data_IF_651227389496
#
_entry.id   IF_651227389496
#
_cell.length_a   1.000
_cell.length_b   1.000
_cell.length_c   1.000
_cell.angle_alpha   90.00
_cell.angle_beta   90.00
_cell.angle_gamma   90.00
#
_symmetry.space_group_name_H-M   'P 1'
#
loop_
_entity.id
_entity.type
_entity.pdbx_description
1 polymer ?
#
# COMPACT_ATOMS: atom_id res chain seq x y z
N UNK A 1 17.82 8.71 14.92
CA UNK A 1 17.25 8.00 15.97
C UNK A 1 17.53 6.55 15.40
N UNK A 2 18.46 5.25 15.79
CA UNK A 2 18.56 4.45 15.71
C UNK A 2 17.54 3.68 15.50
N UNK A 3 17.50 2.67 14.52
CA UNK A 3 15.80 2.41 13.92
C UNK A 3 15.46 0.72 15.36
N UNK A 4 14.84 1.25 16.13
CA UNK A 4 14.09 0.64 17.12
C UNK A 4 13.53 -0.98 16.43
N UNK A 5 13.36 -1.05 15.57
CA UNK A 5 12.94 -2.26 14.35
C UNK A 5 13.81 -3.12 15.05
N UNK A 6 15.19 -2.83 14.75
CA UNK A 6 16.52 -3.77 14.79
C UNK A 6 16.49 -4.67 15.84
N UNK A 7 16.32 -3.77 17.07
CA UNK A 7 16.99 -4.84 18.69
C UNK A 7 16.02 -5.70 19.25
N UNK A 8 14.30 -5.50 19.04
CA UNK A 8 13.65 -6.56 19.44
C UNK A 8 13.94 -7.80 18.44
N UNK A 9 14.01 -8.03 17.46
CA UNK A 9 14.29 -9.11 16.39
C UNK A 9 15.65 -10.21 17.02
N UNK A 10 16.46 -9.16 17.22
CA UNK A 10 18.11 -9.52 17.31
C UNK A 10 18.41 -10.36 18.11
N UNK A 11 17.76 -10.42 19.79
CA UNK A 11 18.39 -10.92 20.81
C UNK A 11 17.59 -11.81 21.65
N UNK A 12 16.41 -12.40 20.71
CA UNK A 12 16.29 -13.77 21.11
C UNK A 12 16.42 -15.50 20.36
N UNK A 13 17.20 -15.61 21.58
CA UNK A 13 18.18 -17.09 21.21
C UNK A 13 17.24 -18.27 20.75
N UNK A 14 15.68 -18.08 21.18
CA UNK A 14 14.72 -19.24 20.31
C UNK A 14 14.87 -18.99 19.43
N UNK A 15 15.06 -17.94 18.60
CA UNK A 15 14.62 -17.83 17.01
C UNK A 15 15.99 -18.29 16.22
N UNK A 16 17.21 -19.16 16.70
CA UNK A 16 18.01 -19.12 15.89
C UNK A 16 18.21 -21.17 15.34
N UNK A 17 16.90 -21.34 16.05
CA UNK A 17 17.79 -22.77 16.05
C UNK A 17 15.75 -23.37 14.83
N UNK A 18 16.14 -24.00 14.34
CA UNK A 18 15.34 -25.02 13.18
C UNK A 18 14.58 -25.73 14.28
N UNK A 19 13.06 -26.22 14.38
CA UNK A 19 12.26 -27.38 15.02
C UNK A 19 12.42 -28.90 13.84
N UNK A 20 11.89 -28.12 12.50
CA UNK A 20 11.83 -29.23 11.62
C UNK A 20 12.33 -29.20 10.01
N UNK A 21 12.17 -29.78 9.12
CA UNK A 21 11.96 -29.72 7.93
C UNK A 21 10.89 -29.61 6.99
N UNK A 22 10.72 -28.92 6.01
CA UNK A 22 9.58 -28.89 4.98
C UNK A 22 10.58 -29.08 3.57
N UNK A 23 10.00 -29.69 3.02
CA UNK A 23 10.64 -29.72 1.29
C UNK A 23 12.17 -29.36 1.18
N UNK A 24 12.64 -29.80 2.33
CA UNK A 24 14.44 -29.31 2.31
C UNK A 24 14.67 -28.09 3.31
N UNK A 25 13.96 -27.18 3.50
CA UNK A 25 13.92 -26.47 4.35
C UNK A 25 14.07 -26.25 5.65
N UNK A 26 14.95 -26.15 6.45
CA UNK A 26 14.65 -25.91 7.86
C UNK A 26 13.95 -24.87 8.25
N UNK A 27 12.52 -25.21 9.21
CA UNK A 27 11.35 -24.31 9.55
C UNK A 27 11.38 -24.17 11.32
N UNK A 28 10.66 -23.27 11.34
CA UNK A 28 10.11 -23.38 12.56
C UNK A 28 9.06 -22.44 13.14
N UNK A 29 7.95 -22.91 14.05
CA UNK A 29 6.88 -21.32 14.26
C UNK A 29 7.50 -20.41 14.71
N UNK A 30 6.53 -18.89 13.72
CA UNK A 30 7.00 -17.75 13.42
C UNK A 30 6.75 -17.48 14.21
N UNK A 31 6.99 -15.66 14.03
CA UNK A 31 6.73 -14.68 15.20
C UNK A 31 5.39 -13.71 14.78
N UNK A 32 4.52 -14.12 15.46
CA UNK A 32 2.76 -13.90 14.99
C UNK A 32 2.22 -12.56 15.05
N UNK A 33 2.55 -12.04 15.75
CA UNK A 33 2.70 -10.36 16.02
C UNK A 33 3.83 -9.36 14.81
N UNK A 34 4.04 -9.92 13.57
CA UNK A 34 5.32 -9.46 12.20
C UNK A 34 4.26 -10.40 11.35
N UNK A 35 3.09 -9.37 11.22
CA UNK A 35 2.76 -10.02 9.70
C UNK A 35 3.54 -9.16 8.50
N UNK A 36 3.43 -10.24 7.10
CA UNK A 36 4.13 -10.53 6.26
C UNK A 36 5.23 -11.13 6.70
N UNK A 37 5.95 -10.75 5.19
CA UNK A 37 7.62 -11.27 5.56
C UNK A 37 8.54 -10.84 6.05
N UNK A 38 8.94 -10.68 7.17
CA UNK A 38 10.36 -9.89 7.77
C UNK A 38 11.26 -10.98 8.11
N UNK A 39 12.81 -9.95 7.29
CA UNK A 39 13.98 -10.61 7.38
C UNK A 39 14.54 -10.90 8.28
N UNK A 40 14.78 -11.97 9.22
CA UNK A 40 16.02 -12.41 10.34
C UNK A 40 17.41 -12.27 10.26
N UNK A 41 18.07 -12.53 10.84
CA UNK A 41 19.47 -12.58 10.80
C UNK A 41 19.81 -13.72 9.72
N UNK A 42 19.47 -15.41 9.66
CA UNK A 42 19.16 -16.59 9.56
C UNK A 42 18.27 -16.58 8.38
N UNK A 43 17.25 -16.37 8.42
CA UNK A 43 16.01 -16.46 7.64
C UNK A 43 14.74 -15.67 7.35
N UNK A 44 13.84 -15.88 7.32
CA UNK A 44 12.47 -15.31 6.96
C UNK A 44 11.26 -15.19 7.48
N UNK A 45 10.62 -14.41 8.28
CA UNK A 45 9.59 -14.86 9.17
C UNK A 45 8.24 -14.35 8.16
N UNK A 46 7.54 -15.38 7.76
CA UNK A 46 6.17 -15.62 6.81
C UNK A 46 5.02 -15.42 8.12
N UNK A 47 4.17 -14.56 8.27
CA UNK A 47 3.28 -14.66 8.52
C UNK A 47 1.85 -14.07 8.28
N UNK A 48 0.78 -14.45 8.42
CA UNK A 48 -0.69 -13.88 6.87
C UNK A 48 -1.81 -14.82 7.96
N UNK A 49 -2.63 -13.77 7.57
CA UNK A 49 -3.91 -14.12 8.19
C UNK A 49 -5.39 -14.55 7.03
N UNK A 50 -5.97 -16.01 7.75
CA UNK A 50 -6.91 -16.28 6.99
C UNK A 50 -7.72 -17.01 8.06
N UNK A 51 -9.05 -16.21 7.98
CA UNK A 51 -10.03 -16.78 8.92
C UNK A 51 -11.08 -17.88 8.36
N UNK A 52 -11.36 -18.02 7.21
CA UNK A 52 -12.03 -18.96 6.62
C UNK A 52 -10.92 -19.66 5.56
N UNK A 53 -9.91 -20.15 5.72
CA UNK A 53 -8.62 -20.65 4.94
C UNK A 53 -8.28 -22.28 6.00
N UNK A 54 -8.81 -23.51 5.28
CA UNK A 54 -8.39 -24.54 5.96
C UNK A 54 -7.17 -24.94 5.60
N UNK A 55 -6.34 -24.51 4.59
CA UNK A 55 -5.10 -24.63 4.43
C UNK A 55 -4.13 -23.45 4.05
N UNK A 56 -2.91 -23.45 4.07
CA UNK A 56 -1.89 -21.99 3.48
C UNK A 56 -0.75 -23.05 3.22
N UNK A 57 0.13 -22.63 2.10
CA UNK A 57 0.92 -22.91 1.89
C UNK A 57 1.66 -21.47 1.05
N UNK A 58 3.47 -21.27 1.31
CA UNK A 58 4.09 -20.53 1.12
C UNK A 58 5.04 -20.99 -0.04
N UNK A 59 4.49 -20.07 -1.36
CA UNK A 59 5.36 -20.60 -2.72
C UNK A 59 6.89 -19.50 -2.99
N UNK A 60 7.96 -20.14 -2.86
CA UNK A 60 8.77 -19.55 -3.04
C UNK A 60 9.52 -19.89 -4.77
N UNK A 61 9.99 -18.65 -5.26
CA UNK A 61 10.23 -18.55 -6.67
C UNK A 61 11.22 -17.89 -7.34
N UNK A 62 11.98 -18.27 -7.90
CA UNK A 62 13.24 -17.86 -8.59
C UNK A 62 12.35 -16.37 -9.19
N UNK A 63 13.74 -15.76 -9.20
CA UNK A 63 13.40 -14.01 -9.58
C UNK A 63 12.96 -14.07 -11.15
N UNK A 64 11.52 -13.67 -11.50
CA UNK A 64 10.98 -13.64 -12.75
C UNK A 64 10.88 -14.64 -13.56
N UNK A 65 10.51 -15.82 -12.06
CA UNK A 65 9.82 -17.09 -12.74
C UNK A 65 8.56 -17.40 -12.53
N UNK A 66 7.88 -17.66 -13.53
CA UNK A 66 6.30 -18.15 -12.70
C UNK A 66 5.95 -19.78 -12.19
N UNK A 67 7.27 -20.59 -12.20
CA UNK A 67 6.89 -22.23 -11.41
C UNK A 67 7.70 -21.57 -10.28
N UNK A 68 6.90 -22.42 -8.82
CA UNK A 68 7.37 -21.63 -7.45
C UNK A 68 8.99 -23.08 -7.96
N UNK A 69 9.92 -22.86 -7.19
CA UNK A 69 11.28 -24.42 -6.92
C UNK A 69 10.90 -24.42 -5.78
N UNK A 70 9.95 -23.89 -4.67
CA UNK A 70 9.57 -24.64 -3.34
C UNK A 70 8.23 -23.96 -3.45
N UNK A 71 7.08 -25.22 -2.43
CA UNK A 71 5.96 -25.17 -1.93
C UNK A 71 6.08 -25.70 -0.38
N UNK A 72 5.99 -24.89 0.57
CA UNK A 72 6.15 -25.26 1.78
C UNK A 72 4.85 -25.05 2.44
N UNK A 73 3.82 -25.77 2.81
CA UNK A 73 2.91 -25.72 3.50
C UNK A 73 2.58 -25.42 5.31
N UNK A 74 2.14 -24.57 5.60
CA UNK A 74 1.97 -24.32 6.84
C UNK A 74 1.69 -24.98 8.22
N UNK A 75 2.66 -25.78 8.77
CA UNK A 75 1.77 -27.00 9.33
C UNK A 75 0.65 -26.53 10.47
N UNK A 76 -0.39 -27.66 10.72
CA UNK A 76 -1.43 -26.54 12.15
C UNK A 76 -0.88 -26.66 13.15
N UNK A 77 0.07 -26.68 13.10
CA UNK A 77 0.38 -26.37 14.62
C UNK A 77 1.51 -25.04 14.59
N UNK A 78 1.46 -24.35 13.26
CA UNK A 78 2.15 -23.34 13.48
C UNK A 78 1.25 -22.29 13.09
N UNK A 79 -0.29 -22.60 13.32
CA UNK A 79 -1.22 -22.09 13.04
C UNK A 79 -2.05 -21.26 15.32
N UNK A 80 -2.08 -19.83 15.17
CA UNK A 80 -3.02 -19.29 16.37
C UNK A 80 -3.56 -18.62 16.15
N UNK A 81 -5.08 -18.91 16.80
CA UNK A 81 -6.11 -18.69 16.31
C UNK A 81 -6.25 -18.58 14.04
N UNK A 82 -6.46 -17.68 13.98
CA UNK A 82 -6.73 -17.34 12.40
C UNK A 82 -5.26 -17.05 11.98
N UNK A 83 -4.31 -16.73 11.99
CA UNK A 83 -2.96 -16.30 12.14
C UNK A 83 -2.02 -17.71 11.22
N UNK A 84 -1.09 -18.15 10.39
CA UNK A 84 0.02 -18.79 10.02
C UNK A 84 0.89 -17.93 10.02
N UNK A 85 2.01 -18.73 11.47
CA UNK A 85 3.26 -18.25 10.74
C UNK A 85 4.50 -18.98 11.19
N UNK A 86 5.42 -18.88 10.38
CA UNK A 86 6.54 -19.65 10.16
C UNK A 86 7.86 -18.94 9.67
N UNK A 87 8.62 -19.26 10.18
CA UNK A 87 10.39 -19.13 9.97
C UNK A 87 11.06 -19.90 8.94
N UNK A 88 11.52 -19.62 7.63
CA UNK A 88 12.31 -20.35 6.96
C UNK A 88 13.06 -19.61 7.05
N UNK A 89 14.93 -20.72 7.18
CA UNK A 89 15.92 -20.43 7.37
C UNK A 89 16.56 -20.87 5.66
N UNK A 90 18.02 -19.87 6.09
CA UNK A 90 18.69 -20.29 5.13
C UNK A 90 18.31 -19.50 3.38
N UNK A 91 17.02 -18.62 3.20
CA UNK A 91 16.79 -18.01 2.45
C UNK A 91 17.81 -17.06 1.81
N UNK A 92 18.39 -16.56 0.77
CA UNK A 92 18.97 -15.62 0.60
C UNK A 92 17.35 -14.31 -0.30
N UNK A 93 17.69 -13.39 0.63
CA UNK A 93 16.57 -12.27 0.05
C UNK A 93 16.76 -11.88 -1.04
N UNK A 94 17.86 -12.01 -1.64
CA UNK A 94 18.14 -11.06 -2.91
C UNK A 94 17.83 -12.12 -4.31
N UNK A 95 17.08 -13.06 -3.71
CA UNK A 95 17.33 -14.66 -5.15
C UNK A 95 15.93 -14.86 -4.99
N UNK A 96 14.99 -14.55 -4.00
CA UNK A 96 13.67 -15.64 -4.23
C UNK A 96 12.82 -14.20 -4.36
N UNK A 97 11.27 -14.32 -4.94
CA UNK A 97 10.26 -14.00 -5.05
C UNK A 97 9.40 -15.00 -4.33
N UNK A 98 8.15 -14.46 -3.38
CA UNK A 98 7.07 -15.35 -2.97
C UNK A 98 5.71 -14.92 -3.24
N UNK A 99 4.86 -15.58 -2.63
CA UNK A 99 3.42 -15.28 -2.70
C UNK A 99 2.73 -16.50 -1.93
N UNK A 100 1.71 -16.80 -2.00
CA UNK A 100 0.78 -17.63 -0.78
C UNK A 100 -0.19 -18.36 -1.97
N UNK A 101 -0.63 -19.63 -1.58
CA UNK A 101 -2.04 -20.13 -1.78
C UNK A 101 -2.79 -20.66 -0.52
N UNK A 102 -3.48 -20.44 -0.67
CA UNK A 102 -4.81 -21.14 0.52
C UNK A 102 -6.34 -21.46 -0.30
N UNK A 103 -6.37 -22.46 0.65
CA UNK A 103 -7.36 -23.54 0.14
C UNK A 103 -8.44 -23.31 1.60
N UNK A 104 -9.54 -23.43 1.05
CA UNK A 104 -10.82 -23.45 1.81
C UNK A 104 -12.57 -23.43 0.88
N UNK A 105 -13.46 -22.57 1.46
CA UNK A 105 -14.69 -22.81 0.98
C UNK A 105 -14.47 -21.98 -0.27
N UNK A 106 -15.64 -22.55 -1.02
CA UNK A 106 -15.86 -21.75 -2.24
C UNK A 106 -17.92 -21.56 -2.13
N UNK A 107 -18.03 -20.61 -1.98
CA UNK A 107 -19.47 -20.64 -1.76
C UNK A 107 -19.72 -18.67 -2.07
N UNK A 108 -20.02 -18.27 -3.30
CA UNK A 108 -19.76 -16.96 -3.43
C UNK A 108 -21.13 -16.26 -2.87
N UNK A 109 -22.20 -16.88 -2.73
CA UNK A 109 -23.47 -16.23 -2.08
C UNK A 109 -23.15 -16.14 -0.93
N UNK A 110 -21.90 -16.01 -0.40
CA UNK A 110 -21.82 -16.43 1.54
C UNK A 110 -20.39 -15.22 1.41
N UNK A 111 -19.92 -15.06 0.18
CA UNK A 111 -18.59 -13.91 0.24
C UNK A 111 -17.49 -14.71 -0.04
N UNK A 112 -17.33 -16.45 -0.30
CA UNK A 112 -16.33 -17.20 0.33
C UNK A 112 -15.68 -17.75 -1.41
N UNK A 113 -14.08 -17.24 -1.28
CA UNK A 113 -13.68 -17.32 -2.63
C UNK A 113 -12.45 -17.69 -2.32
N UNK A 114 -12.36 -18.81 -1.51
CA UNK A 114 -11.08 -19.37 -1.74
C UNK A 114 -10.84 -20.48 -2.57
N UNK A 115 -9.78 -20.08 -3.32
CA UNK A 115 -9.20 -21.32 -4.56
C UNK A 115 -7.68 -21.46 -4.70
N UNK A 116 -7.10 -22.62 -3.85
CA UNK A 116 -5.79 -23.00 -3.82
C UNK A 116 -4.95 -22.71 -5.26
N UNK A 117 -5.72 -22.96 -6.20
CA UNK A 117 -5.53 -22.27 -7.80
C UNK A 117 -4.85 -20.99 -7.99
N UNK A 118 -4.64 -20.22 -6.86
CA UNK A 118 -4.62 -18.73 -7.06
C UNK A 118 -3.47 -18.59 -6.22
N UNK A 119 -2.60 -17.73 -6.97
CA UNK A 119 -1.19 -17.16 -6.62
C UNK A 119 -1.68 -15.88 -5.87
N UNK A 120 -1.54 -15.71 -4.60
CA UNK A 120 -2.06 -14.79 -3.84
C UNK A 120 -0.90 -13.93 -3.56
N UNK A 121 -0.99 -12.73 -3.82
CA UNK A 121 0.37 -11.34 -3.54
C UNK A 121 -0.15 -11.50 -1.64
N UNK A 122 0.93 -11.11 -0.95
CA UNK A 122 1.06 -10.76 0.20
C UNK A 122 0.32 -9.66 0.86
N UNK A 123 -0.84 -9.32 1.42
CA UNK A 123 -1.12 -8.15 1.80
C UNK A 123 -0.26 -6.80 2.58
N UNK A 124 0.39 -7.59 3.48
CA UNK A 124 1.59 -7.07 3.03
C UNK A 124 3.13 -6.82 2.82
N UNK A 125 2.81 -7.02 1.54
CA UNK A 125 3.97 -7.06 0.46
C UNK A 125 4.64 -5.62 0.79
N UNK A 126 6.24 -5.78 1.20
CA UNK A 126 6.65 -4.10 0.82
C UNK A 126 7.79 -4.09 -0.35
N UNK A 127 7.78 -4.60 -1.23
CA UNK A 127 7.85 -4.61 -3.02
C UNK A 127 7.38 -5.81 -3.70
N UNK A 128 6.73 -5.36 -4.67
CA UNK A 128 6.20 -6.31 -5.73
C UNK A 128 6.83 -6.58 -7.39
N UNK A 129 7.36 -7.53 -7.61
CA UNK A 129 8.03 -8.50 -8.81
C UNK A 129 6.86 -8.21 -9.67
N UNK A 130 7.12 -8.24 -11.33
CA UNK A 130 6.58 -8.28 -12.12
C UNK A 130 6.44 -7.07 -12.90
N UNK A 131 6.25 -5.71 -12.24
CA UNK A 131 6.25 -4.76 -13.08
C UNK A 131 7.47 -3.85 -13.46
N UNK A 132 8.21 -3.80 -13.82
CA UNK A 132 9.84 -3.07 -14.16
C UNK A 132 10.11 -1.56 -14.71
N UNK A 133 8.71 -1.68 -16.05
CA UNK A 133 9.26 -1.08 -16.80
C UNK A 133 7.80 -0.11 -17.28
N UNK A 134 7.23 1.32 -17.34
CA UNK A 134 5.84 2.05 -17.37
C UNK A 134 5.44 1.39 -18.88
N UNK A 135 4.36 0.46 -18.83
CA UNK A 135 3.79 0.03 -19.58
C UNK A 135 4.01 -1.26 -20.27
N UNK A 136 5.26 -2.19 -19.67
CA UNK A 136 5.39 -3.58 -19.96
C UNK A 136 5.81 -3.98 -18.53
N UNK A 137 4.39 -5.06 -18.88
CA UNK A 137 4.52 -6.09 -17.74
C UNK A 137 5.12 -7.22 -17.38
N UNK A 138 5.97 -7.74 -16.32
CA UNK A 138 6.62 -8.84 -16.88
C UNK A 138 6.03 -9.69 -16.91
N UNK A 139 4.71 -10.20 -15.90
CA UNK A 139 3.98 -11.39 -15.54
C UNK A 139 3.04 -11.16 -15.28
N UNK A 140 2.25 -11.96 -15.63
CA UNK A 140 0.58 -11.99 -15.13
C UNK A 140 0.45 -12.25 -13.49
N UNK A 141 1.25 -12.27 -13.18
CA UNK A 141 1.02 -13.08 -11.50
C UNK A 141 2.38 -12.44 -10.92
N UNK A 142 1.59 -11.89 -9.65
CA UNK A 142 2.04 -10.73 -8.99
C UNK A 142 3.07 -11.62 -7.30
N UNK A 143 4.15 -11.45 -7.73
CA UNK A 143 4.79 -12.12 -6.38
C UNK A 143 5.23 -10.60 -5.68
N UNK A 144 5.46 -10.98 -4.10
CA UNK A 144 6.08 -10.23 -2.98
C UNK A 144 7.64 -10.59 -3.33
N UNK A 145 8.40 -9.58 -2.83
CA UNK A 145 9.65 -9.64 -2.15
C UNK A 145 9.95 -9.08 -1.21
N UNK A 146 10.71 -9.84 -0.15
CA UNK A 146 11.49 -9.43 0.93
C UNK A 146 12.03 -8.27 0.81
N UNK A 147 11.96 -7.36 1.68
CA UNK A 147 12.80 -5.93 1.68
C UNK A 147 13.46 -5.88 3.08
N UNK A 148 14.76 -5.52 3.21
CA UNK A 148 15.65 -5.60 4.41
C UNK A 148 15.88 -4.01 4.56
N UNK A 149 15.47 -2.89 5.19
CA UNK A 149 15.72 -1.62 5.30
C UNK A 149 16.97 -1.48 6.30
N UNK A 150 18.05 -0.73 5.19
CA UNK A 150 19.29 -0.68 4.99
C UNK A 150 19.56 0.83 4.98
N UNK A 151 18.93 1.84 4.55
CA UNK A 151 18.66 3.09 4.35
C UNK A 151 19.32 4.21 5.20
N UNK A 152 20.44 4.85 4.89
CA UNK A 152 20.71 5.85 5.73
C UNK A 152 20.42 7.01 5.83
N UNK A 153 19.78 7.96 6.60
CA UNK A 153 18.73 8.98 6.22
C UNK A 153 19.93 9.89 6.56
N UNK A 154 20.88 9.96 7.10
CA UNK A 154 22.26 10.99 7.51
C UNK A 154 21.54 11.69 8.68
N UNK A 155 21.90 13.33 8.85
CA UNK A 155 21.85 13.99 9.75
C UNK A 155 20.24 14.89 9.14
N UNK A 156 19.78 14.71 8.01
CA UNK A 156 18.89 15.21 7.58
C UNK A 156 17.39 15.24 9.10
N UNK A 157 16.98 16.40 9.38
CA UNK A 157 15.82 16.38 9.85
C UNK A 157 14.80 15.90 9.92
N UNK A 158 13.92 15.57 10.30
CA UNK A 158 12.63 15.49 9.80
C UNK A 158 11.82 16.64 9.78
N UNK A 159 10.66 17.40 8.76
CA UNK A 159 10.13 18.19 8.83
C UNK A 159 9.13 18.76 9.99
N UNK A 160 8.49 19.66 10.90
CA UNK A 160 7.38 19.81 11.78
C UNK A 160 6.92 21.07 11.47
N UNK A 161 6.44 21.13 10.43
CA UNK A 161 5.37 22.69 9.99
C UNK A 161 4.16 22.36 10.58
N UNK A 162 3.70 23.26 11.25
CA UNK A 162 2.10 22.95 11.04
C UNK A 162 1.07 23.14 9.97
N UNK A 163 0.31 22.61 9.85
CA UNK A 163 -0.58 22.10 8.48
C UNK A 163 -1.12 23.78 8.05
N UNK A 164 -1.15 24.56 8.82
CA UNK A 164 -1.48 26.18 8.61
C UNK A 164 -0.61 26.73 7.77
N UNK A 165 0.73 26.72 8.18
CA UNK A 165 1.68 26.85 7.27
C UNK A 165 2.31 26.22 5.93
N UNK A 166 1.48 25.33 5.68
CA UNK A 166 1.71 24.65 4.44
C UNK A 166 1.24 25.34 3.24
N UNK A 167 1.92 25.11 2.15
CA UNK A 167 1.79 25.57 0.76
C UNK A 167 2.00 24.05 -0.14
N UNK A 168 1.02 23.43 0.01
CA UNK A 168 0.81 22.08 -0.67
C UNK A 168 0.60 22.37 -1.94
N UNK A 169 1.72 21.22 -2.76
CA UNK A 169 1.61 21.53 -4.49
C UNK A 169 0.93 20.27 -4.43
N UNK A 170 0.36 19.49 -5.08
CA UNK A 170 -0.35 18.39 -5.97
C UNK A 170 0.65 18.01 -6.80
N UNK A 171 1.21 16.64 -7.59
CA UNK A 171 1.98 16.66 -7.95
C UNK A 171 1.85 14.96 -8.55
N UNK A 172 1.92 14.48 -9.73
CA UNK A 172 1.78 13.15 -10.56
C UNK A 172 3.58 12.48 -10.58
N UNK A 173 4.14 11.83 -9.97
CA UNK A 173 5.89 11.41 -9.89
C UNK A 173 6.35 11.40 -11.90
N UNK A 174 5.10 10.72 -12.44
CA UNK A 174 5.45 10.49 -13.76
C UNK A 174 5.26 11.53 -14.59
N UNK A 175 4.02 11.83 -14.55
CA UNK A 175 3.74 13.61 -15.60
C UNK A 175 3.78 14.18 -15.44
N UNK A 176 4.69 14.63 -13.80
CA UNK A 176 5.51 15.81 -13.50
C UNK A 176 6.63 16.06 -14.75
N UNK A 177 7.37 14.98 -14.72
CA UNK A 177 8.74 15.05 -15.70
C UNK A 177 8.77 14.61 -16.89
N UNK A 178 8.10 13.59 -16.95
CA UNK A 178 7.46 13.07 -18.39
C UNK A 178 8.06 13.42 -19.78
N UNK A 179 7.55 14.67 -20.08
CA UNK A 179 7.57 14.95 -21.21
C UNK A 179 8.82 15.63 -21.25
N UNK A 180 9.54 15.55 -22.50
CA UNK A 180 11.12 16.04 -22.89
C UNK A 180 11.26 17.95 -22.72
N UNK A 181 10.15 18.66 -22.51
CA UNK A 181 10.47 19.65 -21.95
C UNK A 181 11.21 20.01 -21.09
N UNK A 182 10.72 18.91 -19.64
CA UNK A 182 11.06 18.72 -18.59
C UNK A 182 12.44 19.21 -18.31
N UNK A 183 13.42 18.72 -19.06
CA UNK A 183 14.80 18.87 -19.17
C UNK A 183 15.41 17.81 -17.94
N UNK A 184 14.68 17.02 -17.56
CA UNK A 184 15.55 16.55 -16.82
C UNK A 184 15.93 14.44 -17.15
N UNK A 185 16.96 14.30 -16.49
CA UNK A 185 17.59 12.95 -16.99
C UNK A 185 17.50 12.05 -16.74
N UNK A 186 16.50 11.60 -15.65
CA UNK A 186 15.56 9.92 -15.19
C UNK A 186 13.74 10.51 -15.16
N UNK A 187 13.17 10.73 -16.80
CA UNK A 187 11.95 11.55 -16.72
C UNK A 187 10.85 10.49 -16.17
N UNK A 188 9.89 10.73 -15.83
CA UNK A 188 8.90 10.11 -14.97
C UNK A 188 8.97 9.02 -13.66
N UNK A 189 10.46 9.64 -13.00
CA UNK A 189 10.53 8.63 -11.84
C UNK A 189 10.73 9.75 -10.81
N UNK A 190 11.20 9.06 -9.75
CA UNK A 190 11.71 9.20 -8.40
C UNK A 190 12.67 10.07 -8.46
N UNK A 191 13.84 9.84 -9.64
CA UNK A 191 14.76 10.62 -9.90
C UNK A 191 14.29 11.42 -10.48
N UNK A 192 13.74 11.81 -11.06
CA UNK A 192 13.17 12.84 -12.30
C UNK A 192 13.04 13.53 -11.23
N UNK A 193 11.92 13.44 -10.93
CA UNK A 193 11.13 14.17 -9.49
C UNK A 193 12.29 15.24 -8.60
N UNK A 194 13.79 14.13 -8.39
CA UNK A 194 14.24 14.84 -7.34
C UNK A 194 15.43 16.01 -7.97
N UNK A 195 15.36 16.21 -9.47
CA UNK A 195 16.24 17.00 -10.36
C UNK A 195 15.39 18.70 -10.16
N UNK A 196 13.95 18.29 -9.82
CA UNK A 196 12.49 19.19 -9.78
C UNK A 196 12.90 20.01 -8.52
N UNK A 197 13.56 19.68 -7.58
CA UNK A 197 12.91 20.14 -6.12
C UNK A 197 14.01 21.58 -6.35
N UNK A 198 14.89 22.17 -6.94
CA UNK A 198 15.35 23.67 -7.42
C UNK A 198 14.09 24.16 -7.52
N UNK A 199 12.99 23.85 -8.88
CA UNK A 199 12.19 23.98 -9.28
C UNK A 199 10.59 24.85 -8.07
N UNK A 200 10.64 23.69 -7.44
CA UNK A 200 9.77 23.39 -6.35
C UNK A 200 9.85 24.46 -5.00
N UNK A 201 11.20 24.64 -5.15
CA UNK A 201 11.44 25.66 -4.29
C UNK A 201 11.37 27.33 -4.88
N UNK A 202 12.03 27.66 -6.11
CA UNK A 202 11.33 28.49 -6.48
C UNK A 202 10.36 29.27 -6.52
N UNK A 203 9.71 27.98 -7.18
CA UNK A 203 7.52 27.98 -6.76
C UNK A 203 7.49 28.57 -4.94
N UNK A 204 7.90 28.30 -4.38
CA UNK A 204 7.85 28.49 -2.98
C UNK A 204 6.80 28.25 -2.13
N UNK A 205 7.08 26.60 -2.77
CA UNK A 205 6.32 25.43 -1.94
C UNK A 205 7.24 25.09 -0.51
N UNK A 206 6.31 24.84 0.37
CA UNK A 206 6.93 23.86 1.26
C UNK A 206 6.16 22.42 1.44
N UNK A 207 5.60 21.89 0.50
CA UNK A 207 4.99 20.29 1.21
C UNK A 207 4.64 20.45 -0.81
N UNK A 208 4.73 18.88 -0.85
CA UNK A 208 4.36 18.40 -1.88
C UNK A 208 3.53 16.80 -1.36
N UNK A 209 2.28 17.52 -2.32
CA UNK A 209 1.51 15.94 -2.21
C UNK A 209 1.28 14.71 -3.28
N UNK A 210 2.15 13.80 -3.02
CA UNK A 210 2.21 12.66 -4.00
C UNK A 210 1.09 11.77 -4.19
N UNK A 211 0.43 12.28 -5.93
CA UNK A 211 -0.45 11.28 -6.06
C UNK A 211 -0.29 9.92 -6.15
N UNK A 212 -1.11 9.00 -6.18
CA UNK A 212 -0.54 7.43 -5.52
C UNK A 212 0.81 6.98 -6.36
N UNK A 213 1.68 6.75 -4.77
CA UNK A 213 2.51 6.06 -5.22
C UNK A 213 3.29 4.90 -4.91
N UNK A 214 1.53 3.56 -4.41
CA UNK A 214 1.86 2.47 -4.25
C UNK A 214 1.60 1.73 -5.19
N UNK A 215 1.93 0.61 -5.13
CA UNK A 215 2.29 -0.77 -6.23
C UNK A 215 0.97 -0.44 -7.16
N UNK A 216 0.57 0.15 -8.13
CA UNK A 216 -0.46 -0.27 -8.92
C UNK A 216 -0.13 -0.84 -10.38
N UNK A 217 -1.12 -1.40 -11.09
CA UNK A 217 -0.59 -1.81 -12.52
C UNK A 217 -1.08 -0.85 -13.80
N UNK A 218 -0.54 -0.33 -14.07
CA UNK A 218 -0.88 0.34 -15.75
C UNK A 218 -1.69 -0.02 -16.49
N UNK A 219 -1.39 -1.62 -16.91
CA UNK A 219 -1.35 -2.32 -17.74
C UNK A 219 -3.15 -2.94 -17.19
N UNK A 220 -3.25 -3.20 -15.92
CA UNK A 220 -4.62 -3.63 -16.05
C UNK A 220 -5.93 -3.69 -16.42
N UNK A 221 -5.96 -2.60 -16.54
CA UNK A 221 -7.31 -1.69 -16.86
C UNK A 221 -7.16 -0.86 -18.96
N UNK A 222 -5.85 -1.55 -19.48
CA UNK A 222 -5.12 -0.59 -20.68
C UNK A 222 -6.70 -1.49 -21.55
N UNK A 223 -6.85 0.11 -22.33
CA UNK A 223 -7.77 0.21 -23.63
C UNK A 223 -7.16 0.67 -25.17
N UNK A 224 -7.44 0.21 -26.15
CA UNK A 224 -6.88 0.22 -26.97
C UNK A 224 -7.96 1.50 -27.35
N UNK A 225 -7.66 3.02 -28.05
CA UNK A 225 -8.57 4.35 -28.71
C UNK A 225 -8.00 4.32 -30.15
N UNK A 226 -8.57 4.23 -31.32
CA UNK A 226 -8.01 5.04 -32.19
C UNK A 226 -6.48 4.08 -32.21
N UNK A 227 -6.26 3.34 -32.23
CA UNK A 227 -4.97 2.32 -32.62
C UNK A 227 -3.91 2.43 -31.47
N UNK A 228 -4.21 3.74 -30.20
CA UNK A 228 -3.09 3.96 -29.15
C UNK A 228 -3.34 2.83 -28.24
N UNK A 229 -2.55 2.46 -27.20
CA UNK A 229 -2.99 1.87 -26.35
C UNK A 229 -2.84 3.28 -25.01
N UNK A 230 -3.97 2.45 -24.38
CA UNK A 230 -3.83 3.78 -23.15
C UNK A 230 -4.06 2.93 -22.05
N UNK A 231 -3.08 3.32 -21.21
CA UNK A 231 -2.48 3.16 -19.31
C UNK A 231 -3.68 3.35 -18.64
N UNK A 232 -3.39 2.68 -17.47
CA UNK A 232 -3.77 3.58 -16.12
C UNK A 232 -2.74 4.49 -15.53
N UNK A 233 -3.03 5.44 -15.70
CA UNK A 233 -2.07 6.68 -15.13
C UNK A 233 -1.69 7.11 -13.68
N UNK A 234 -2.86 7.11 -13.22
CA UNK A 234 -3.14 8.03 -12.14
C UNK A 234 -2.87 7.06 -10.63
N UNK A 235 -2.94 5.70 -10.97
CA UNK A 235 -2.95 5.29 -9.69
C UNK A 235 -3.23 4.87 -8.69
N UNK A 236 -4.73 5.14 -9.04
CA UNK A 236 -6.13 5.06 -7.99
C UNK A 236 -6.87 3.44 -8.31
N UNK A 237 -5.66 2.38 -8.68
CA UNK A 237 -6.07 0.90 -8.70
C UNK A 237 -4.89 0.42 -7.50
N UNK A 238 -4.82 0.48 -6.50
CA UNK A 238 -3.92 0.23 -5.45
C UNK A 238 -3.84 -1.69 -5.92
N UNK A 239 -2.83 -2.59 -5.81
CA UNK A 239 -2.22 -4.12 -6.07
C UNK A 239 -1.37 -4.26 -4.40
N UNK A 240 -0.67 -3.33 -4.23
CA UNK A 240 -0.47 -3.26 -3.11
C UNK A 240 -0.27 -1.89 -1.93
N UNK A 241 -0.27 -2.14 -0.49
CA UNK A 241 -0.13 -0.63 0.29
C UNK A 241 0.90 -0.98 0.48
N UNK A 242 1.66 -1.46 0.64
CA UNK A 242 3.12 -1.71 1.35
C UNK A 242 4.14 -1.07 0.91
N UNK A 243 3.92 -1.77 -0.60
CA UNK A 243 5.26 -1.57 -1.70
C UNK A 243 4.81 -0.09 -2.55
N UNK A 244 5.74 0.72 -2.86
CA UNK A 244 6.44 1.91 -3.88
C UNK A 244 5.96 1.41 -4.76
N UNK A 245 5.40 2.23 -6.08
CA UNK A 245 5.60 1.74 -7.80
C UNK A 245 6.62 1.11 -7.79
N UNK A 246 6.64 0.00 -8.20
CA UNK A 246 8.64 0.02 -9.42
C UNK A 246 8.47 0.32 -10.46
N UNK A 247 7.83 0.93 -11.15
CA UNK A 247 7.89 1.73 -12.74
C UNK A 247 8.00 3.21 -12.50
N UNK A 248 7.70 3.43 -11.65
CA UNK A 248 8.07 4.52 -10.73
C UNK A 248 10.25 4.99 -10.08
N UNK A 249 10.52 3.68 -10.43
CA UNK A 249 12.22 3.73 -10.59
C UNK A 249 13.02 3.88 -11.69
N UNK A 250 14.15 4.93 -11.73
CA UNK A 250 15.24 5.00 -12.91
C UNK A 250 15.31 3.70 -13.02
N UNK A 251 15.47 3.06 -12.57
CA UNK A 251 16.59 1.35 -12.77
C UNK A 251 15.56 0.23 -12.46
N UNK A 252 16.14 -0.46 -12.93
CA UNK A 252 15.06 -2.07 -12.73
C UNK A 252 15.86 -3.02 -11.54
N UNK A 253 17.34 -2.22 -10.96
CA UNK A 253 17.58 -3.21 -9.72
C UNK A 253 16.50 -3.31 -8.87
N UNK A 254 16.77 -4.56 -8.24
CA UNK A 254 16.22 -5.36 -7.08
C UNK A 254 15.69 -4.21 -5.73
N UNK A 255 14.30 -4.35 -5.39
CA UNK A 255 14.42 -3.08 -4.73
C UNK A 255 14.42 -1.80 -4.48
N UNK A 256 15.05 -1.56 -5.55
CA UNK A 256 15.57 0.04 -6.18
C UNK A 256 14.57 0.90 -5.91
N UNK A 257 12.94 0.72 -5.88
CA UNK A 257 12.19 2.08 -5.90
C UNK A 257 12.47 2.21 -4.63
N UNK A 258 12.38 1.17 -3.36
CA UNK A 258 12.16 1.64 -2.35
C UNK A 258 13.15 2.57 -2.19
N UNK A 259 14.30 2.58 -2.62
CA UNK A 259 15.72 3.31 -1.93
C UNK A 259 15.27 4.45 -2.75
N UNK A 260 14.95 4.52 -3.74
CA UNK A 260 14.74 5.58 -4.78
C UNK A 260 13.75 6.87 -3.97
N UNK A 261 12.80 5.99 -3.62
CA UNK A 261 11.58 6.75 -3.16
C UNK A 261 12.28 7.65 -1.70
N UNK A 262 13.16 7.14 -1.12
CA UNK A 262 13.56 7.41 0.37
C UNK A 262 14.73 8.37 0.06
N UNK A 263 15.14 8.44 -0.73
CA UNK A 263 16.31 9.41 -1.52
C UNK A 263 15.60 10.66 -1.96
N UNK A 264 14.75 10.38 -2.43
CA UNK A 264 13.23 11.88 -2.78
C UNK A 264 13.23 12.14 -1.77
N UNK A 265 12.66 11.64 -0.47
CA UNK A 265 12.40 12.27 0.70
C UNK A 265 13.23 12.90 1.36
N UNK A 266 14.61 12.40 1.46
CA UNK A 266 15.65 12.87 2.20
C UNK A 266 15.88 14.10 1.60
N UNK A 267 15.96 14.26 0.29
CA UNK A 267 16.37 15.64 -0.28
C UNK A 267 15.07 16.62 -0.69
N UNK A 268 13.94 15.87 -0.44
CA UNK A 268 13.14 17.28 0.00
C UNK A 268 12.96 17.32 1.20
N UNK A 269 13.32 16.83 2.28
CA UNK A 269 13.45 17.19 3.90
C UNK A 269 14.46 18.39 3.38
N UNK A 270 15.77 17.43 3.00
CA UNK A 270 16.99 18.71 3.33
C UNK A 270 16.76 19.54 2.72
N UNK A 271 15.81 20.24 1.92
CA UNK A 271 15.09 21.32 1.45
C UNK A 271 13.61 21.89 1.66
N UNK A 272 13.94 21.51 2.89
CA UNK A 272 12.49 22.05 3.72
C UNK A 272 11.18 22.10 3.49
N UNK A 273 10.95 21.18 2.56
CA UNK A 273 9.76 20.51 1.83
C UNK A 273 8.99 19.29 2.63
N UNK A 274 8.21 19.41 2.96
CA UNK A 274 7.37 18.00 3.37
C UNK A 274 6.61 17.20 2.18
N UNK A 275 6.39 15.99 2.45
CA UNK A 275 6.25 14.52 2.46
C UNK A 275 4.65 14.67 2.45
N UNK A 276 3.27 14.72 1.69
CA UNK A 276 2.03 13.84 1.76
C UNK A 276 2.32 12.86 0.86
N UNK A 277 1.91 11.65 1.12
CA UNK A 277 1.12 10.89 -0.05
C UNK A 277 -0.35 10.18 -0.09
N UNK A 278 -1.17 10.38 -1.10
CA UNK A 278 -1.89 10.41 -1.60
C UNK A 278 -2.70 8.79 -1.53
N UNK A 279 -3.58 8.21 -0.76
CA UNK A 279 -3.62 7.29 -0.34
C UNK A 279 -4.90 6.78 -0.63
N UNK A 280 -4.99 5.23 -0.96
CA UNK A 280 -6.23 5.06 -1.16
C UNK A 280 -6.57 3.92 -0.53
N UNK A 281 -7.47 3.95 0.63
CA UNK A 281 -8.19 2.74 1.27
C UNK A 281 -9.33 2.06 0.83
N UNK A 282 -10.20 3.02 0.51
CA UNK A 282 -11.51 2.76 -0.19
C UNK A 282 -11.81 1.45 -1.08
N UNK A 283 -10.78 0.93 -1.75
CA UNK A 283 -10.85 -0.23 -2.77
C UNK A 283 -9.73 -0.29 -2.92
N UNK A 284 -9.94 -1.38 -3.84
CA UNK A 284 -8.47 -2.30 -3.75
C UNK A 284 -8.98 -2.76 -6.01
N UNK A 285 -7.21 -2.99 -6.82
CA UNK A 285 -7.79 -3.17 -8.06
C UNK A 285 -8.41 -4.67 -7.94
N UNK A 286 -9.06 -5.35 -7.24
CA UNK A 286 -9.29 -6.69 -7.68
C UNK A 286 -10.87 -6.53 -7.71
N UNK A 287 -11.02 -5.13 -8.54
CA UNK A 287 -12.69 -4.87 -9.19
C UNK A 287 -13.82 -6.04 -8.08
N UNK A 288 -15.05 -5.87 -9.21
CA UNK A 288 -16.04 -6.66 -8.18
C UNK A 288 -16.11 -7.88 -8.70
N UNK A 289 -16.94 -8.57 -8.29
CA UNK A 289 -16.80 -9.92 -8.71
C UNK A 289 -17.32 -10.81 -9.77
N UNK A 290 -16.29 -10.06 -11.02
CA UNK A 290 -15.47 -10.41 -12.16
C UNK A 290 -14.10 -10.20 -12.45
N UNK A 291 -14.00 -9.27 -11.14
CA UNK A 291 -12.54 -9.15 -11.08
C UNK A 291 -11.59 -10.22 -10.52
N UNK A 292 -10.14 -9.90 -10.80
CA UNK A 292 -9.00 -10.76 -10.61
C UNK A 292 -9.16 -11.17 -8.92
N UNK A 293 -8.65 -12.44 -8.59
CA UNK A 293 -8.52 -12.41 -7.25
C UNK A 293 -6.84 -13.08 -7.35
N UNK A 294 -5.79 -11.87 -6.89
CA UNK A 294 -4.47 -12.09 -6.97
C UNK A 294 -4.43 -11.59 -5.26
N UNK A 295 -4.95 -11.04 -4.41
CA UNK A 295 -4.68 -11.18 -2.87
C UNK A 295 -6.01 -11.01 -2.08
N UNK A 296 -6.65 -9.78 -1.60
CA UNK A 296 -7.57 -9.89 -0.23
C UNK A 296 -8.58 -11.13 -0.99
N UNK A 297 -8.79 -10.80 -1.87
CA UNK A 297 -10.10 -12.13 -2.28
C UNK A 297 -9.98 -13.46 -1.67
N UNK A 298 -8.50 -13.65 -2.26
CA UNK A 298 -8.47 -15.09 -2.32
C UNK A 298 -7.66 -15.46 -0.57
N UNK A 299 -7.73 -14.48 0.63
CA UNK A 299 -7.09 -14.78 1.91
C UNK A 299 -8.99 -15.02 2.40
N UNK A 300 -9.51 -13.45 2.55
CA UNK A 300 -10.53 -13.82 3.03
C UNK A 300 -11.23 -12.11 2.70
N UNK A 301 -12.14 -12.92 1.48
CA UNK A 301 -12.87 -11.61 0.68
C UNK A 301 -14.31 -10.82 1.61
N UNK A 302 -15.19 -12.22 2.32
CA UNK A 302 -15.96 -11.26 3.70
C UNK A 302 -14.76 -10.80 4.72
N UNK A 303 -13.79 -10.56 4.63
CA UNK A 303 -13.00 -9.60 5.70
C UNK A 303 -13.20 -8.45 5.17
N UNK A 304 -11.85 -8.15 4.10
CA UNK A 304 -11.74 -7.40 3.27
C UNK A 304 -12.79 -6.35 2.71
N UNK A 305 -13.82 -7.05 2.16
CA UNK A 305 -14.86 -6.34 1.80
C UNK A 305 -16.15 -6.14 1.79
N UNK A 306 -16.45 -5.04 1.93
CA UNK A 306 -18.31 -4.68 2.49
C UNK A 306 -18.91 -5.27 1.13
N UNK A 307 -19.94 -6.43 1.66
CA UNK A 307 -20.72 -7.41 1.31
C UNK A 307 -22.07 -6.99 1.05
N UNK A 308 -23.02 -7.62 -0.16
CA UNK A 308 -24.28 -7.50 0.53
C UNK A 308 -24.48 -8.73 1.13
N UNK A 309 -25.90 -8.99 0.85
CA UNK A 309 -26.65 -9.89 1.93
C UNK A 309 -26.38 -11.82 1.07
N UNK A 310 -25.92 -11.04 -0.71
CA UNK A 310 -26.30 -12.35 -1.43
C UNK A 310 -24.36 -12.38 -2.14
N UNK A 311 -23.85 -11.96 -1.17
CA UNK A 311 -22.14 -11.91 -1.39
C UNK A 311 -21.36 -11.09 -2.09
N UNK A 312 -22.30 -10.04 -3.38
CA UNK A 312 -21.72 -8.98 -3.91
C UNK A 312 -20.88 -7.74 -3.34
N UNK A 313 -20.66 -6.89 -4.23
CA UNK A 313 -20.11 -5.93 -3.54
C UNK A 313 -20.77 -4.57 -3.22
N UNK A 314 -20.36 -4.34 -2.16
CA UNK A 314 -21.12 -2.77 -2.24
C UNK A 314 -19.94 -1.84 -3.17
N UNK A 315 -20.63 -0.76 -3.77
CA UNK A 315 -19.72 0.19 -4.90
C UNK A 315 -19.61 1.83 -4.27
N UNK A 316 -19.47 1.73 -2.70
CA UNK A 316 -19.43 3.26 -2.43
C UNK A 316 -17.92 3.92 -3.22
N UNK A 317 -17.02 3.51 -3.93
CA UNK A 317 -16.08 3.56 -4.43
C UNK A 317 -16.06 4.19 -5.87
N UNK A 318 -16.98 3.72 -6.64
CA UNK A 318 -17.20 3.40 -8.10
C UNK A 318 -16.10 2.54 -8.22
N UNK A 319 -15.15 1.61 -7.99
CA UNK A 319 -14.68 0.71 -8.57
C UNK A 319 -14.68 -0.22 -8.67
N UNK A 320 -15.83 -0.50 -8.58
CA UNK A 320 -16.07 -2.23 -8.15
C UNK A 320 -16.19 -2.98 -6.79
N UNK A 321 -15.31 -2.56 -6.18
CA UNK A 321 -15.72 -2.99 -4.91
C UNK A 321 -15.23 -1.98 -3.50
N UNK A 322 -15.55 -2.00 -2.34
CA UNK A 322 -15.49 -1.04 -1.18
C UNK A 322 -14.83 -2.09 -0.01
N UNK A 323 -13.60 -1.62 0.71
CA UNK A 323 -12.88 -2.15 1.26
C UNK A 323 -13.73 -1.77 2.56
N UNK A 324 -13.91 -2.97 3.84
CA UNK A 324 -14.62 -3.25 4.77
C UNK A 324 -13.60 -2.49 5.68
N UNK A 325 -13.71 -1.13 5.48
CA UNK A 325 -12.36 -0.55 7.02
C UNK A 325 -12.41 -0.16 8.08
N UNK A 326 -13.71 -0.90 8.63
CA UNK A 326 -13.65 -1.08 10.03
C UNK A 326 -14.07 -2.44 10.65
N UNK A 327 -13.78 -3.59 9.77
CA UNK A 327 -13.45 -4.62 10.12
C UNK A 327 -12.47 -4.42 11.03
N UNK A 328 -11.94 -5.43 11.99
CA UNK A 328 -10.58 -5.10 12.95
C UNK A 328 -9.30 -5.74 12.04
N UNK A 329 -9.46 -6.54 11.34
CA UNK A 329 -8.64 -7.14 10.93
C UNK A 329 -7.61 -5.65 9.91
N UNK A 330 -9.05 -5.29 9.21
CA UNK A 330 -8.78 -4.31 8.12
C UNK A 330 -8.00 -2.77 8.56
N UNK A 331 -8.86 -2.78 9.95
CA UNK A 331 -8.11 -1.31 10.71
C UNK A 331 -6.84 -1.54 11.16
N UNK A 332 -6.31 -2.73 11.61
CA UNK A 332 -5.16 -3.19 11.76
C UNK A 332 -3.91 -3.01 10.70
N UNK A 333 -4.71 -3.90 9.30
CA UNK A 333 -3.72 -3.59 8.19
C UNK A 333 -3.30 -1.95 7.63
N UNK A 334 -4.73 -1.09 7.97
CA UNK A 334 -4.42 0.23 7.75
C UNK A 334 -3.56 1.04 8.48
N UNK A 335 -3.49 0.87 9.79
CA UNK A 335 -2.95 1.21 10.87
C UNK A 335 -1.63 0.71 10.77
N UNK A 336 -0.96 -0.39 10.68
CA UNK A 336 0.21 -0.91 9.89
C UNK A 336 0.82 -0.26 9.29
N UNK A 337 -0.13 -0.51 8.02
CA UNK A 337 0.69 0.79 6.43
C UNK A 337 0.92 1.97 6.94
N UNK A 338 -0.31 2.84 7.63
CA UNK A 338 0.32 4.37 7.74
C UNK A 338 1.61 4.35 8.40
N UNK A 339 1.72 3.44 9.78
CA UNK A 339 3.19 3.46 10.37
C UNK A 339 4.49 2.87 9.61
N UNK A 340 4.21 1.76 8.91
CA UNK A 340 4.98 1.80 7.90
C UNK A 340 5.75 3.04 7.05
N UNK A 341 4.89 3.66 6.63
CA UNK A 341 5.09 4.57 5.60
C UNK A 341 5.87 5.84 6.59
N UNK A 342 5.08 5.93 7.77
CA UNK A 342 5.70 7.06 8.67
C UNK A 342 7.21 6.59 9.36
N UNK A 343 7.98 5.32 9.77
CA UNK A 343 9.16 5.03 10.31
C UNK A 343 9.62 4.67 9.12
N UNK A 344 9.13 4.12 7.96
CA UNK A 344 10.45 3.55 7.41
C UNK A 344 10.47 4.51 6.24
N UNK A 345 9.53 5.45 5.77
CA UNK A 345 9.72 6.59 4.65
C UNK A 345 10.11 7.53 5.18
N UNK A 346 9.61 7.94 6.39
CA UNK A 346 9.76 9.54 7.16
C UNK A 346 8.44 10.23 6.20
N UNK A 347 7.37 9.81 5.81
CA UNK A 347 6.22 10.42 5.30
C UNK A 347 5.87 11.42 6.52
N UNK A 348 5.44 12.56 6.37
CA UNK A 348 4.45 13.71 6.86
C UNK A 348 3.72 13.76 6.97
N UNK A 349 2.99 13.31 5.75
CA UNK A 349 1.06 13.37 6.19
C UNK A 349 0.68 12.61 5.08
N UNK A 350 -0.34 12.22 5.11
CA UNK A 350 -1.67 11.03 4.31
C UNK A 350 -2.57 12.15 3.60
N UNK A 351 -3.35 12.15 2.72
CA UNK A 351 -4.12 12.61 2.10
C UNK A 351 -5.08 11.04 1.21
N UNK A 352 -6.17 11.21 1.97
CA UNK A 352 -7.55 9.85 1.79
C UNK A 352 -8.01 10.02 0.89
N UNK A 353 -7.79 9.48 -0.66
CA UNK A 353 -8.97 9.11 -0.87
C UNK A 353 -10.52 9.20 -0.58
N UNK A 354 -11.18 9.35 -1.41
CA UNK A 354 -12.52 9.25 -0.75
C UNK A 354 -12.64 8.22 0.89
N UNK A 355 -12.14 9.53 1.67
CA UNK A 355 -12.20 8.85 3.19
C UNK A 355 -13.42 9.30 3.81
N UNK A 356 -14.81 9.37 2.85
CA UNK A 356 -15.60 9.31 3.71
C UNK A 356 -15.97 7.39 3.84
N UNK A 357 -15.93 6.79 2.87
CA UNK A 357 -16.29 5.21 3.08
C UNK A 357 -15.31 4.87 4.35
N UNK A 358 -14.13 5.29 4.50
CA UNK A 358 -13.66 4.87 6.03
C UNK A 358 -14.26 5.18 7.49
N UNK A 359 -15.71 5.72 7.10
CA UNK A 359 -16.93 6.21 8.09
C UNK A 359 -17.58 5.33 7.95
N UNK A 360 -17.68 4.19 6.99
CA UNK A 360 -18.87 3.68 6.86
C UNK A 360 -18.74 1.53 7.81
N UNK A 361 -20.51 1.97 8.00
CA UNK A 361 -20.56 0.31 8.45
C UNK A 361 -20.38 -0.87 7.30
N UNK A 362 -19.98 -2.37 7.85
CA UNK A 362 -20.52 -3.28 6.67
C UNK A 362 -21.91 -2.82 5.99
N UNK A 363 -22.95 -2.62 6.58
CA UNK A 363 -23.71 -2.56 5.58
C UNK A 363 -24.07 -1.26 4.87
N UNK A 364 -22.84 -0.66 4.90
CA UNK A 364 -22.83 0.36 3.86
C UNK A 364 -23.51 1.88 4.61
N UNK A 365 -23.85 2.02 5.72
CA UNK A 365 -24.63 3.01 6.79
C UNK A 365 -23.38 4.33 7.23
N UNK A 366 -23.34 5.30 7.24
CA UNK A 366 -22.42 6.13 7.59
C UNK A 366 -22.66 6.37 9.32
N UNK A 367 -21.13 6.09 9.73
CA UNK A 367 -20.98 6.16 11.25
C UNK A 367 -21.21 7.31 11.81
N UNK A 368 -21.08 7.51 13.02
CA UNK A 368 -20.88 8.91 13.39
C UNK A 368 -19.79 9.32 14.24
N UNK A 369 -19.25 7.85 15.22
CA UNK A 369 -17.68 7.97 15.48
C UNK A 369 -17.20 6.58 14.89
N UNK A 370 -16.45 6.56 13.57
CA UNK A 370 -16.03 5.13 13.12
C UNK A 370 -14.65 5.28 13.68
N UNK A 371 -14.92 3.56 13.77
CA UNK A 371 -13.18 2.90 14.91
C UNK A 371 -12.28 3.43 14.52
N UNK A 372 -11.83 2.96 13.08
CA UNK A 372 -10.25 3.50 11.83
C UNK A 372 -10.18 4.93 12.35
N UNK A 373 -11.09 6.15 11.72
CA UNK A 373 -10.66 7.26 12.02
C UNK A 373 -10.05 7.71 13.32
N UNK A 374 -11.16 6.84 14.71
CA UNK A 374 -10.49 7.68 15.93
C UNK A 374 -9.32 6.65 16.26
N UNK A 375 -9.20 5.38 15.47
CA UNK A 375 -7.25 4.94 15.97
C UNK A 375 -6.71 5.73 15.54
N UNK A 376 -6.46 6.16 14.02
CA UNK A 376 -5.55 6.83 13.05
C UNK A 376 -5.41 8.36 13.72
N UNK A 377 -6.69 9.18 14.56
CA UNK A 377 -6.08 10.34 15.69
C UNK A 377 -5.43 9.87 16.32
N UNK A 378 -6.08 8.68 17.36
CA UNK A 378 -5.11 9.03 18.39
C UNK A 378 -4.18 8.54 18.43
N UNK A 379 -3.46 7.46 17.24
CA UNK A 379 -2.62 6.78 17.31
C UNK A 379 -0.72 7.85 17.52
N UNK A 380 0.02 7.32 18.40
CA UNK A 380 1.34 8.25 19.03
C UNK A 380 2.30 8.13 18.00
N UNK A 381 2.23 7.21 17.40
CA UNK A 381 3.35 7.40 16.33
C UNK A 381 2.97 8.21 14.89
N UNK A 382 1.37 8.62 14.83
CA UNK A 382 0.93 9.11 13.52
C UNK A 382 0.52 10.37 13.98
N UNK A 383 1.07 10.97 15.52
CA UNK A 383 0.35 12.05 16.43
C UNK A 383 1.10 13.47 15.48
N UNK A 384 2.16 13.22 14.89
CA UNK A 384 2.53 14.80 14.22
C UNK A 384 2.59 14.60 12.65
N UNK A 385 1.71 13.33 12.05
CA UNK A 385 1.59 12.92 10.28
C UNK A 385 0.19 14.33 10.54
N UNK A 386 0.00 14.43 9.34
CA UNK A 386 -0.89 14.92 8.28
C UNK A 386 -1.95 14.33 8.36
N UNK A 387 -3.47 14.51 8.35
CA UNK A 387 -4.23 13.74 8.28
C UNK A 387 -5.49 14.36 7.56
N UNK A 388 -5.75 14.16 6.17
CA UNK A 388 -6.14 15.15 5.28
C UNK A 388 -7.24 14.76 4.59
N UNK A 389 -8.73 14.85 4.41
CA UNK A 389 -9.83 13.88 3.99
C UNK A 389 -10.32 14.62 2.80
N UNK A 390 -10.63 13.87 1.95
CA UNK A 390 -11.17 14.26 0.97
C UNK A 390 -12.52 13.38 1.12
N UNK A 391 -13.18 14.41 2.07
CA UNK A 391 -14.71 14.21 2.68
C UNK A 391 -16.01 13.83 2.36
N UNK A 392 -15.54 12.65 0.74
CA UNK A 392 -17.18 12.65 0.41
C UNK A 392 -16.83 11.19 -0.58
N UNK A 393 -18.07 10.53 -0.79
CA UNK A 393 -17.50 9.32 -1.65
C UNK A 393 -18.57 9.57 -3.12
N UNK A 394 -17.86 8.04 -3.40
CA UNK A 394 -18.96 7.75 -4.82
C UNK A 394 -20.36 7.30 -4.97
N UNK A 395 -21.13 6.99 -3.64
CA UNK A 395 -21.97 6.67 -3.16
C UNK A 395 -22.91 7.78 -2.97
N UNK A 396 -22.64 8.68 -2.62
CA UNK A 396 -23.65 9.93 -2.20
C UNK A 396 -23.73 10.58 -1.57
N UNK A 397 -22.48 10.30 -0.04
CA UNK A 397 -22.32 10.73 1.10
C UNK A 397 -20.62 11.85 0.80
N UNK A 398 -21.40 12.94 1.11
CA UNK A 398 -20.79 14.17 1.24
C UNK A 398 -20.61 14.47 2.82
N UNK A 399 -19.75 14.54 2.93
CA UNK A 399 -19.31 15.03 4.65
C UNK A 399 -17.98 16.23 4.76
N UNK A 400 -17.44 17.18 3.78
CA UNK A 400 -17.48 18.56 3.84
C UNK A 400 -17.92 19.25 4.97
N UNK A 401 -17.08 19.95 5.94
CA UNK A 401 -17.49 20.25 7.50
C UNK A 401 -17.93 19.70 7.79
N UNK A 402 -18.31 18.68 7.98
CA UNK A 402 -19.03 17.99 8.63
C UNK A 402 -17.94 16.09 8.67
N UNK A 403 -16.81 15.89 8.37
CA UNK A 403 -16.44 15.06 8.38
C UNK A 403 -16.46 13.93 10.06
N UNK A 404 -16.57 12.72 10.36
CA UNK A 404 -16.39 12.31 11.65
C UNK A 404 -15.26 12.18 12.30
N UNK A 405 -14.52 13.54 12.93
CA UNK A 405 -13.14 13.52 12.96
C UNK A 405 -12.93 14.23 14.39
N UNK A 406 -12.35 14.00 14.94
CA UNK A 406 -12.26 14.67 16.80
C UNK A 406 -10.97 15.80 16.59
N UNK A 407 -11.16 16.63 15.15
CA UNK A 407 -10.69 18.27 15.15
C UNK A 407 -9.19 17.62 14.92
N UNK A 408 -8.76 16.69 14.87
CA UNK A 408 -6.82 16.04 14.54
C UNK A 408 -7.13 15.50 12.51
N UNK A 409 -8.11 15.96 12.30
CA UNK A 409 -8.48 15.70 10.16
C UNK A 409 -8.40 16.85 10.07
N UNK A 410 -7.79 17.39 8.75
CA UNK A 410 -8.57 18.40 7.81
C UNK A 410 -8.96 18.16 6.41
N UNK A 411 -9.64 18.62 5.91
CA UNK A 411 -10.71 18.47 4.77
C UNK A 411 -9.79 19.25 3.56
N UNK A 412 -10.18 18.22 2.26
CA UNK A 412 -10.02 19.43 1.15
C UNK A 412 -11.32 19.88 1.24
N UNK A 413 -11.06 21.26 0.79
CA UNK A 413 -12.37 22.20 0.86
C UNK A 413 -12.96 22.75 -0.87
N UNK A 414 -13.66 21.73 -1.57
CA UNK A 414 -14.17 22.26 -2.85
C UNK A 414 -14.83 23.31 -3.04
N UNK A 415 -15.20 24.31 -2.39
CA UNK A 415 -16.28 25.38 -2.02
C UNK A 415 -14.89 27.05 -2.28
N UNK A 416 -13.44 26.55 -2.23
CA UNK A 416 -12.31 27.77 -2.00
C UNK A 416 -12.23 28.02 -2.74
N UNK A 417 -12.47 27.39 -3.98
CA UNK A 417 -12.23 28.33 -5.85
C UNK A 417 -13.35 28.84 -6.17
N UNK A 418 -14.63 28.92 -5.58
CA UNK A 418 -15.75 29.78 -5.54
C UNK A 418 -15.70 31.21 -4.55
N UNK A 419 -15.22 31.34 -3.41
CA UNK A 419 -14.69 32.09 -2.67
C UNK A 419 -13.77 32.92 -3.11
N UNK A 420 -12.53 32.42 -3.19
CA UNK A 420 -11.23 32.87 -3.53
C UNK A 420 -11.34 33.65 -5.11
N UNK A 421 -11.91 33.08 -5.95
CA UNK A 421 -11.61 33.52 -7.84
C UNK A 421 -13.76 33.30 -8.48
N UNK A 422 -14.17 34.25 -7.95
CA UNK A 422 -15.44 34.00 -8.15
C UNK A 422 -15.80 34.42 -9.70
N UNK A 423 -14.86 35.44 -10.06
CA UNK A 423 -15.32 35.61 -11.39
C UNK A 423 -14.63 34.92 -12.82
N UNK A 424 -13.48 33.94 -12.48
CA UNK A 424 -13.21 33.41 -13.41
C UNK A 424 -14.26 32.35 -14.04
N UNK A 425 -14.94 31.57 -13.48
CA UNK A 425 -15.77 30.80 -13.57
C UNK A 425 -16.74 31.61 -14.48
N UNK A 426 -17.17 32.60 -15.20
CA UNK A 426 -18.02 33.21 -16.10
C UNK A 426 -17.19 33.27 -17.38
N UNK A 427 -15.99 33.20 -17.52
CA UNK A 427 -15.37 32.93 -18.66
C UNK A 427 -14.72 32.48 -19.88
N UNK A 428 -15.20 30.71 -18.98
CA UNK A 428 -15.20 29.59 -20.14
C UNK A 428 -16.88 29.35 -19.85
N UNK A 429 -17.18 29.82 -20.93
CA UNK A 429 -18.41 29.50 -21.49
C UNK A 429 -18.16 29.31 -23.57
#
# INVERSE_FOLDING_TARGET
>A
MKSYHHKFVSDHPLESTPMAEIDGFPVRPGIFDLNGATPLQNGVNFTIHTCGGTSCELLLFHRAQEEPFAVLPFPEAYKIGDVYSMIVYGLNIDEFEYAYRVDGPYCPEKGLLFNKNNVLLDPYAKAVAGQRTWGIRWDHTYHARVVKDTFDWGDVPQSKKELCDLIIYELHVRNFTHHPSSGVQHRGTFAGLMEKIPYLKELGINAVELMPIFEFDETMNARTVDGTQLLECWGYNTVSFFAPNSSYSSANEHNREGTELKTLIRELHANGIEVILDVVFNHTAEGNEKGPSFSFKGFDNNIYYMLTPDGNYYNFSGCGNTLNCNHPVVQQLILECLRYWTINYRVDGFRFDLASILGRNEDGSPMNNPPLLRTLADDPILSNVKLIAEAWDAGGLYQVGSFPASGRWAEWNLSLIHISEPTRLLSIS
#
